data_IF_189312596789
#
_entry.id   IF_189312596789
#
_cell.length_a   1.000
_cell.length_b   1.000
_cell.length_c   1.000
_cell.angle_alpha   90.00
_cell.angle_beta   90.00
_cell.angle_gamma   90.00
#
_symmetry.space_group_name_H-M   'P 1'
#
loop_
_entity.id
_entity.type
_entity.pdbx_description
1 polymer ?
#
# COMPACT_ATOMS: atom_id res chain seq x y z
N UNK A 1 -2.99 -6.25 -23.11
CA UNK A 1 -2.22 -5.04 -21.39
C UNK A 1 -3.41 -4.05 -22.28
N UNK A 2 -3.80 -3.53 -21.08
CA UNK A 2 -4.71 -2.21 -21.57
C UNK A 2 -4.40 -1.08 -20.84
N UNK A 3 -3.23 -0.87 -21.29
CA UNK A 3 -1.95 0.42 -20.85
C UNK A 3 -2.93 1.69 -20.11
N UNK A 4 -4.55 1.70 -20.57
CA UNK A 4 -5.07 2.91 -19.76
C UNK A 4 -5.59 2.35 -18.61
N UNK A 5 -5.75 0.83 -18.02
CA UNK A 5 -5.81 0.49 -16.50
C UNK A 5 -4.40 0.88 -16.01
N UNK A 6 -3.05 0.09 -16.87
CA UNK A 6 -2.13 0.12 -15.76
C UNK A 6 -1.91 1.88 -15.28
N UNK A 7 -1.79 2.78 -16.44
CA UNK A 7 -1.87 4.59 -16.51
C UNK A 7 -2.58 4.57 -14.70
N UNK A 8 -3.72 4.27 -14.78
CA UNK A 8 -5.21 4.48 -14.16
C UNK A 8 -4.09 3.82 -12.81
N UNK A 9 -4.15 2.73 -12.69
CA UNK A 9 -3.49 1.68 -11.60
C UNK A 9 -2.35 2.77 -11.04
N UNK A 10 -1.74 2.35 -11.85
CA UNK A 10 0.33 3.70 -11.16
C UNK A 10 -0.19 5.14 -10.41
N UNK A 11 -1.07 5.98 -11.29
CA UNK A 11 -1.40 7.23 -11.32
C UNK A 11 -1.99 7.28 -9.75
N UNK A 12 -3.07 6.33 -9.31
CA UNK A 12 -3.83 6.36 -8.21
C UNK A 12 -2.94 5.83 -6.99
N UNK A 13 -2.36 4.44 -7.38
CA UNK A 13 -1.57 4.16 -6.27
C UNK A 13 -0.08 5.72 -5.94
N UNK A 14 0.46 5.84 -6.64
CA UNK A 14 1.58 7.09 -6.54
C UNK A 14 0.94 7.86 -5.82
N UNK A 15 -0.06 8.30 -6.21
CA UNK A 15 -0.83 9.64 -5.62
C UNK A 15 -1.12 9.17 -4.83
N UNK A 16 -2.04 8.11 -4.02
CA UNK A 16 -2.13 7.75 -2.66
C UNK A 16 -0.82 7.20 -1.82
N UNK A 17 -0.23 7.16 -2.19
CA UNK A 17 1.69 6.52 -1.40
C UNK A 17 2.18 7.94 -1.46
N UNK A 18 1.90 8.76 -2.18
CA UNK A 18 2.62 9.93 -1.34
C UNK A 18 2.57 10.50 -0.52
N UNK A 19 4.22 10.53 0.07
CA UNK A 19 4.35 11.06 1.52
C UNK A 19 4.38 10.28 2.67
N UNK A 20 3.77 9.12 2.79
CA UNK A 20 3.96 8.10 3.49
C UNK A 20 4.65 7.92 4.50
N UNK A 21 4.56 7.66 5.12
CA UNK A 21 5.77 7.32 6.59
C UNK A 21 6.69 5.84 6.00
N UNK A 22 6.27 5.20 5.26
CA UNK A 22 6.84 4.21 4.47
C UNK A 22 8.17 4.65 3.77
N UNK A 23 7.65 5.94 2.47
CA UNK A 23 8.83 6.75 2.10
C UNK A 23 9.61 7.54 2.80
N UNK A 24 8.89 8.45 4.00
CA UNK A 24 10.08 8.97 3.96
C UNK A 24 11.31 8.12 4.79
N UNK A 25 10.76 7.16 5.51
CA UNK A 25 12.00 6.13 6.07
C UNK A 25 12.77 5.55 5.17
N UNK A 26 11.91 5.53 3.72
CA UNK A 26 13.31 5.00 2.87
C UNK A 26 14.01 6.33 2.45
N UNK A 27 13.33 7.26 2.59
CA UNK A 27 14.38 8.55 2.69
C UNK A 27 15.64 8.64 3.65
N UNK A 28 15.34 8.60 4.75
CA UNK A 28 15.76 8.45 5.78
C UNK A 28 17.06 7.40 5.45
N UNK A 29 17.11 6.14 5.35
CA UNK A 29 18.04 5.02 4.82
C UNK A 29 18.86 5.85 3.82
N UNK A 30 18.21 6.05 2.27
CA UNK A 30 18.71 6.82 1.66
C UNK A 30 19.65 8.07 1.71
N UNK A 31 19.73 8.63 3.08
CA UNK A 31 20.73 9.41 3.35
C UNK A 31 21.66 9.44 3.95
N UNK A 32 21.81 7.90 4.40
CA UNK A 32 23.08 7.84 5.44
C UNK A 32 23.72 6.94 4.04
N UNK A 33 25.14 7.86 4.55
CA UNK A 33 26.35 7.53 3.46
C UNK A 33 26.91 5.95 3.57
N UNK A 34 26.53 5.13 4.64
CA UNK A 34 27.27 3.88 4.93
C UNK A 34 26.89 2.91 4.03
N UNK A 35 25.47 3.09 3.59
CA UNK A 35 24.60 2.17 3.08
C UNK A 35 24.58 2.70 1.32
N UNK A 36 24.67 1.63 0.81
CA UNK A 36 23.83 1.49 -0.89
C UNK A 36 22.86 2.00 -1.50
N UNK A 37 22.76 2.88 -1.98
CA UNK A 37 21.19 3.50 -2.27
C UNK A 37 20.86 2.72 -2.97
N UNK A 38 21.05 1.73 -4.01
CA UNK A 38 21.07 0.78 -4.76
C UNK A 38 20.29 -0.15 -3.53
N UNK A 39 21.00 -0.76 -2.67
CA UNK A 39 20.53 -1.65 -1.80
C UNK A 39 19.05 -1.21 -1.08
N UNK A 40 19.01 -0.39 -0.71
CA UNK A 40 18.17 0.39 -0.31
C UNK A 40 16.56 0.52 -0.93
N UNK A 41 16.86 0.77 -2.71
CA UNK A 41 16.35 1.08 -3.83
C UNK A 41 15.49 -0.57 -3.78
N UNK A 42 16.45 -1.50 -3.95
CA UNK A 42 15.94 -2.78 -4.25
C UNK A 42 15.59 -3.35 -3.04
N UNK A 43 15.58 -3.58 -1.64
CA UNK A 43 14.79 -3.41 -0.67
C UNK A 43 13.78 -3.27 -0.41
N UNK A 44 13.74 -1.63 -0.36
CA UNK A 44 11.99 -0.84 -0.27
C UNK A 44 11.21 -1.61 -1.93
N UNK A 45 11.68 -1.50 -2.68
CA UNK A 45 10.82 -1.99 -4.25
C UNK A 45 10.46 -3.44 -4.15
N UNK A 46 11.38 -4.81 -3.20
CA UNK A 46 11.21 -5.80 -3.42
C UNK A 46 9.51 -6.27 -2.25
N UNK A 47 10.42 -5.39 -1.17
CA UNK A 47 9.39 -5.12 0.20
C UNK A 47 8.00 -4.73 -0.45
N UNK A 48 7.79 -3.39 -0.85
CA UNK A 48 6.62 -3.28 -2.07
C UNK A 48 6.18 -4.13 -2.68
N UNK A 49 6.57 -4.97 -3.63
CA UNK A 49 6.13 -5.55 -4.61
C UNK A 49 5.72 -6.89 -3.68
N UNK A 50 6.54 -7.49 -2.84
CA UNK A 50 6.02 -9.09 -1.67
C UNK A 50 4.84 -8.18 -1.37
N UNK A 51 4.81 -7.52 -0.42
CA UNK A 51 3.32 -7.12 0.25
C UNK A 51 2.25 -6.71 -0.40
N UNK A 52 2.11 -5.79 -1.40
CA UNK A 52 1.31 -6.00 -2.63
C UNK A 52 0.68 -7.59 -3.30
N UNK A 53 2.06 -8.26 -3.35
CA UNK A 53 1.74 -9.37 -3.97
C UNK A 53 1.20 -10.21 -2.97
N UNK A 54 1.62 -10.41 -1.98
CA UNK A 54 0.35 -11.14 -0.82
C UNK A 54 -0.68 -10.72 -0.65
N UNK A 55 -0.92 -9.13 -0.43
CA UNK A 55 -2.40 -8.78 -0.52
C UNK A 55 -3.35 -8.93 -1.57
N UNK A 56 -2.98 -9.07 -2.88
CA UNK A 56 -3.48 -9.44 -3.81
C UNK A 56 -3.81 -11.07 -4.23
N UNK A 57 -3.03 -11.72 -3.68
CA UNK A 57 -3.34 -13.41 -3.75
C UNK A 57 -4.16 -13.45 -2.52
N UNK A 58 -4.45 -12.96 -1.07
CA UNK A 58 -5.06 -13.32 -0.69
C UNK A 58 -6.16 -12.11 -0.65
N UNK A 59 -6.31 -11.24 -1.04
CA UNK A 59 -7.53 -10.63 -1.61
C UNK A 59 -9.03 -11.03 -2.80
N UNK A 60 -7.76 -11.88 -3.89
CA UNK A 60 -8.31 -12.67 -4.96
C UNK A 60 -8.80 -13.96 -4.02
N UNK A 61 -8.44 -14.62 -3.18
CA UNK A 61 -8.88 -16.02 -2.72
C UNK A 61 -9.98 -15.49 -1.97
N UNK A 62 -10.09 -14.76 -1.00
CA UNK A 62 -11.17 -14.25 -0.17
C UNK A 62 -12.49 -13.79 -1.12
N UNK A 63 -12.15 -12.90 -2.60
CA UNK A 63 -12.84 -12.71 -2.96
C UNK A 63 -13.74 -13.89 -3.83
N UNK A 64 -13.20 -14.88 -4.11
CA UNK A 64 -13.99 -16.23 -4.08
C UNK A 64 -14.86 -16.81 -3.34
N UNK A 65 -14.93 -16.70 -1.86
CA UNK A 65 -15.96 -16.73 -0.79
C UNK A 65 -16.37 -15.91 -0.14
N UNK A 66 -16.16 -14.61 -0.38
CA UNK A 66 -17.21 -13.17 0.19
C UNK A 66 -17.53 -12.70 -1.32
N UNK A 67 -19.04 -12.17 -1.21
CA UNK A 67 -19.04 -11.31 -2.04
C UNK A 67 -18.67 -9.79 -1.67
N UNK A 68 -18.32 -9.12 -2.91
CA UNK A 68 -17.75 -7.85 -3.03
C UNK A 68 -18.17 -7.17 -2.04
N UNK A 69 -19.47 -6.54 -2.30
CA UNK A 69 -20.69 -5.82 -1.43
C UNK A 69 -20.49 -6.07 -0.07
N UNK A 70 -19.69 -7.15 0.13
CA UNK A 70 -19.08 -7.36 2.04
C UNK A 70 -18.15 -6.74 2.22
N UNK A 71 -17.27 -7.17 1.24
CA UNK A 71 -16.00 -6.55 1.45
C UNK A 71 -16.05 -5.26 1.26
N UNK A 72 -16.32 -4.30 0.81
CA UNK A 72 -16.45 -2.92 0.76
C UNK A 72 -17.31 -2.83 2.41
N UNK A 73 -18.21 -3.29 2.43
CA UNK A 73 -18.83 -2.54 3.94
C UNK A 73 -17.65 -3.28 4.82
N UNK A 74 -17.44 -4.37 5.20
CA UNK A 74 -16.61 -4.59 6.18
C UNK A 74 -15.09 -3.53 5.77
N UNK A 75 -14.40 -3.25 4.67
CA UNK A 75 -13.68 -2.40 4.70
C UNK A 75 -13.96 -0.97 4.91
N UNK A 76 -15.24 -0.50 4.44
CA UNK A 76 -15.74 0.76 4.69
C UNK A 76 -15.60 1.41 6.70
N UNK A 77 -16.80 0.08 6.99
CA UNK A 77 -16.71 -0.06 8.75
C UNK A 77 -14.86 0.12 9.53
N UNK A 78 -14.51 -0.15 8.32
CA UNK A 78 -13.17 -0.80 9.16
C UNK A 78 -12.57 0.90 9.17
N UNK A 79 -12.35 1.76 8.21
CA UNK A 79 -11.90 2.97 7.54
C UNK A 79 -12.71 3.69 9.03
N UNK A 80 -14.19 3.91 9.25
CA UNK A 80 -14.83 4.48 10.02
C UNK A 80 -14.18 4.70 11.31
N UNK A 81 -14.28 3.28 11.80
CA UNK A 81 -13.75 3.19 13.08
C UNK A 81 -12.19 3.93 13.27
N UNK A 82 -11.54 2.79 12.33
CA UNK A 82 -9.91 3.86 12.81
C UNK A 82 -9.78 5.08 12.76
N UNK A 83 -10.83 5.60 11.95
CA UNK A 83 -10.52 7.43 11.75
C UNK A 83 -11.51 7.61 13.44
N UNK A 84 -12.41 7.45 13.78
CA UNK A 84 -13.00 7.45 14.97
C UNK A 84 -11.96 7.48 15.78
N UNK A 85 -11.60 6.59 15.84
CA UNK A 85 -10.45 5.72 17.40
C UNK A 85 -9.23 7.08 17.49
N UNK A 86 -9.01 7.20 16.24
CA UNK A 86 -7.51 8.46 15.80
C UNK A 86 -7.82 9.81 16.25
N UNK A 87 -9.25 9.88 16.03
CA UNK A 87 -10.17 11.25 16.77
C UNK A 87 -9.73 11.08 18.15
N UNK A 88 -10.22 10.30 18.78
CA UNK A 88 -10.43 10.01 20.17
C UNK A 88 -8.90 10.42 20.77
N UNK A 89 -7.88 9.70 20.24
CA UNK A 89 -6.80 9.38 20.92
C UNK A 89 -5.93 10.49 20.27
N UNK A 90 -6.09 11.65 19.38
CA UNK A 90 -5.72 12.98 19.25
C UNK A 90 -5.81 14.09 20.06
#
# INVERSE_FOLDING_TARGET
>A
MDWKILAAVFISVFIAEMGDKTQLATMLFASDKEVSKWAIFLGASLALIAASGIGVLAGSTLSNYVSEKHLHYFAGAGFIIIGLWTLWKA
#
